data_IF_308314948763
#
_entry.id   IF_308314948763
#
_cell.length_a   1.000
_cell.length_b   1.000
_cell.length_c   1.000
_cell.angle_alpha   90.00
_cell.angle_beta   90.00
_cell.angle_gamma   90.00
#
_symmetry.space_group_name_H-M   'P 1'
#
loop_
_entity.id
_entity.type
_entity.pdbx_description
1 polymer ?
#
# COMPACT_ATOMS: atom_id res chain seq x y z
N UNK A 1 7.25 15.26 26.50
CA UNK A 1 6.46 14.98 25.22
C UNK A 1 6.94 14.55 24.17
N UNK A 2 8.10 15.20 23.95
CA UNK A 2 8.62 15.51 22.51
C UNK A 2 9.23 13.32 22.52
N UNK A 3 10.08 12.96 23.30
CA UNK A 3 10.16 11.54 23.35
C UNK A 3 9.16 10.55 23.14
N UNK A 4 7.68 10.57 23.94
CA UNK A 4 6.36 10.16 23.43
C UNK A 4 6.09 10.51 22.28
N UNK A 5 5.92 11.51 21.59
CA UNK A 5 5.50 11.96 20.30
C UNK A 5 6.52 11.39 19.16
N UNK A 6 7.88 11.10 19.43
CA UNK A 6 8.73 10.38 18.95
C UNK A 6 8.21 8.91 18.66
N UNK A 7 7.82 8.01 19.84
CA UNK A 7 8.10 6.97 19.54
C UNK A 7 5.92 6.60 18.75
N UNK A 8 4.82 7.59 19.09
CA UNK A 8 4.15 7.74 18.26
C UNK A 8 4.38 7.62 16.70
N UNK A 9 5.66 8.13 16.60
CA UNK A 9 5.29 9.17 14.91
C UNK A 9 6.44 7.73 14.33
N UNK A 10 6.88 6.99 15.41
CA UNK A 10 7.58 5.69 14.85
C UNK A 10 6.68 5.05 14.85
N UNK A 11 5.60 4.80 15.46
CA UNK A 11 5.07 3.45 15.45
C UNK A 11 4.09 3.62 14.48
N UNK A 12 3.58 4.24 13.74
CA UNK A 12 2.63 4.85 12.68
C UNK A 12 3.79 4.86 11.59
N UNK A 13 5.24 4.88 11.63
CA UNK A 13 6.26 5.29 10.79
C UNK A 13 5.80 5.86 9.28
N UNK A 14 5.33 7.38 9.75
CA UNK A 14 4.94 8.45 9.26
C UNK A 14 5.72 8.68 7.81
N UNK A 15 6.77 8.40 7.77
CA UNK A 15 7.29 8.56 6.80
C UNK A 15 6.99 7.81 5.48
N UNK A 16 6.29 6.70 5.82
CA UNK A 16 6.03 5.52 5.01
C UNK A 16 4.87 5.47 4.62
N UNK A 17 3.86 6.90 5.33
CA UNK A 17 2.43 7.10 5.07
C UNK A 17 2.60 8.44 3.92
N UNK A 18 3.31 8.71 3.20
CA UNK A 18 4.03 9.43 2.21
C UNK A 18 3.76 8.34 0.95
N UNK A 19 4.25 6.98 1.44
CA UNK A 19 4.13 6.23 0.22
C UNK A 19 2.71 5.64 0.06
N UNK A 20 1.30 5.67 0.66
CA UNK A 20 0.33 5.11 0.35
C UNK A 20 -1.01 6.57 0.09
N UNK A 21 -0.03 7.59 0.08
CA UNK A 21 -1.14 9.39 -0.32
C UNK A 21 -1.14 8.78 -1.76
N UNK A 22 -0.13 8.30 -2.62
CA UNK A 22 -0.16 8.56 -3.85
C UNK A 22 -1.23 7.66 -4.53
N UNK A 23 -2.08 6.61 -4.18
CA UNK A 23 -3.35 5.68 -4.46
C UNK A 23 -4.33 6.22 -4.53
N UNK A 24 -5.20 7.00 -3.17
CA UNK A 24 -6.26 6.99 -3.30
C UNK A 24 -6.19 8.75 -3.66
N UNK A 25 -4.86 9.27 -3.94
CA UNK A 25 -5.42 10.63 -4.48
C UNK A 25 -4.81 10.15 -6.33
N UNK A 26 -4.59 9.31 -6.81
CA UNK A 26 -4.60 8.81 -8.03
C UNK A 26 -5.81 8.46 -8.53
N UNK A 27 -6.69 7.69 -7.77
CA UNK A 27 -8.14 7.67 -8.22
C UNK A 27 -9.54 8.60 -8.21
N UNK A 28 -8.65 9.27 -6.98
CA UNK A 28 -9.64 10.58 -6.90
C UNK A 28 -9.24 11.47 -8.17
N UNK A 29 -8.10 11.21 -8.63
CA UNK A 29 -7.90 12.54 -9.45
C UNK A 29 -8.57 11.75 -11.22
N UNK A 30 -8.17 10.42 -11.11
CA UNK A 30 -8.95 9.89 -12.71
C UNK A 30 -10.65 10.16 -12.24
N UNK A 31 -11.57 9.75 -10.96
CA UNK A 31 -12.56 10.48 -10.86
C UNK A 31 -12.72 11.47 -11.26
N UNK A 32 -12.04 12.70 -11.35
CA UNK A 32 -12.21 14.20 -11.42
C UNK A 32 -12.04 14.51 -12.89
N UNK A 33 -11.94 13.75 -14.18
CA UNK A 33 -12.30 13.63 -15.41
C UNK A 33 -13.95 13.59 -15.46
N UNK A 34 -14.91 13.21 -14.42
CA UNK A 34 -15.99 12.96 -14.49
C UNK A 34 -16.70 13.30 -13.07
N UNK A 35 -16.44 14.08 -12.25
CA UNK A 35 -17.08 14.86 -10.90
C UNK A 35 -15.63 15.82 -10.57
N UNK A 36 -16.51 17.03 -10.57
CA UNK A 36 -15.63 17.93 -9.84
C UNK A 36 -15.07 17.77 -8.20
N UNK A 37 -13.77 17.55 -8.13
CA UNK A 37 -13.41 17.59 -7.08
C UNK A 37 -13.57 19.04 -6.31
N UNK A 38 -13.53 18.77 -5.01
CA UNK A 38 -13.44 20.23 -3.62
C UNK A 38 -12.19 19.71 -3.10
N UNK A 39 -11.56 21.03 -2.71
CA UNK A 39 -10.46 20.76 -1.53
C UNK A 39 -11.05 20.23 -0.49
N UNK A 40 -12.14 20.18 -0.05
CA UNK A 40 -13.38 19.57 1.37
C UNK A 40 -12.96 18.36 1.29
N UNK A 41 -13.53 17.46 -0.54
CA UNK A 41 -13.07 16.30 -0.20
C UNK A 41 -11.78 15.86 -0.23
N UNK A 42 -10.57 16.50 -0.89
CA UNK A 42 -9.43 16.47 -0.80
C UNK A 42 -8.94 15.86 0.77
N UNK A 43 -9.17 17.11 1.58
CA UNK A 43 -8.73 17.17 2.77
C UNK A 43 -9.71 15.57 3.69
N UNK A 44 -10.58 15.03 3.61
CA UNK A 44 -11.26 14.15 3.88
C UNK A 44 -10.76 12.81 3.45
N UNK A 45 -9.92 12.83 2.24
CA UNK A 45 -9.11 11.80 1.90
C UNK A 45 -7.99 11.64 2.36
N UNK A 46 -7.46 12.43 2.91
CA UNK A 46 -6.38 13.01 3.54
C UNK A 46 -6.10 12.23 4.70
N UNK A 47 -7.51 12.74 5.36
CA UNK A 47 -7.46 12.19 6.73
C UNK A 47 -8.33 10.89 7.42
N UNK A 48 -8.59 10.39 5.92
CA UNK A 48 -9.11 8.97 5.89
C UNK A 48 -7.91 7.99 5.31
N UNK A 49 -7.41 8.65 4.61
CA UNK A 49 -6.10 7.89 4.27
C UNK A 49 -5.00 7.58 5.31
N UNK A 50 -4.56 8.70 6.24
CA UNK A 50 -3.81 8.47 7.49
C UNK A 50 -4.34 7.70 8.33
N UNK A 51 -5.57 7.69 8.77
CA UNK A 51 -6.19 7.31 10.33
C UNK A 51 -6.23 5.85 9.56
N UNK A 52 -6.64 4.96 8.44
CA UNK A 52 -6.76 4.18 7.96
C UNK A 52 -5.32 3.43 8.25
N UNK A 53 -4.50 3.51 7.78
CA UNK A 53 -3.22 3.30 7.72
C UNK A 53 -2.32 3.36 8.96
N UNK A 54 -3.00 4.11 9.67
CA UNK A 54 -2.23 4.21 11.03
C UNK A 54 -2.75 3.03 12.18
N UNK A 55 -4.32 2.66 11.47
CA UNK A 55 -5.12 1.52 12.20
C UNK A 55 -4.53 0.37 12.03
N UNK A 56 -4.18 0.36 10.36
CA UNK A 56 -3.11 -0.89 9.58
C UNK A 56 -2.00 -1.11 10.71
N UNK A 57 -1.36 -0.08 10.25
CA UNK A 57 0.14 -0.30 11.16
C UNK A 57 -0.19 -0.51 12.62
N UNK A 58 -0.91 -0.04 13.03
CA UNK A 58 -1.31 -0.05 14.87
C UNK A 58 -1.45 -1.78 15.10
N UNK A 59 -2.58 -2.00 14.65
CA UNK A 59 -2.98 -3.47 14.46
C UNK A 59 -1.93 -4.73 14.03
N UNK A 60 -1.45 -4.16 12.95
CA UNK A 60 -0.28 -5.32 12.38
C UNK A 60 1.18 -5.28 13.64
N UNK A 61 1.56 -4.36 14.40
CA UNK A 61 2.25 -4.40 15.82
C UNK A 61 1.90 -4.77 16.62
N UNK A 62 0.38 -4.70 16.78
CA UNK A 62 0.05 -5.27 17.90
C UNK A 62 -0.24 -7.04 17.87
N UNK A 63 -0.86 -7.39 16.88
CA UNK A 63 -0.80 -8.89 16.17
C UNK A 63 0.12 -9.01 16.36
N UNK A 64 1.49 -9.03 15.87
CA UNK A 64 2.29 -9.53 15.62
C UNK A 64 3.70 -9.42 17.01
N UNK A 65 3.19 -8.07 17.97
CA UNK A 65 3.67 -8.32 18.79
C UNK A 65 5.06 -9.15 19.57
N UNK A 66 4.22 -10.34 19.76
CA UNK A 66 4.73 -12.06 20.17
C UNK A 66 6.17 -12.06 18.74
N UNK A 67 5.97 -12.29 17.96
CA UNK A 67 6.62 -12.54 16.70
C UNK A 67 7.92 -11.88 16.53
N UNK A 68 7.77 -10.36 16.73
CA UNK A 68 8.43 -9.60 16.52
C UNK A 68 9.21 -9.06 17.56
N UNK A 69 9.15 -9.79 18.78
CA UNK A 69 10.09 -9.76 19.74
C UNK A 69 10.88 -10.84 20.01
N UNK A 70 11.01 -12.14 18.70
CA UNK A 70 11.65 -13.13 18.58
C UNK A 70 12.34 -12.86 17.32
N UNK A 71 11.95 -12.24 16.45
CA UNK A 71 12.56 -11.91 14.98
C UNK A 71 13.55 -10.70 15.75
N UNK A 72 15.35 -10.79 14.92
CA UNK A 72 16.24 -10.28 15.51
C UNK A 72 15.82 -8.67 14.98
N UNK A 73 15.14 -8.28 13.83
CA UNK A 73 14.93 -8.06 12.74
C UNK A 73 14.39 -6.53 13.43
N UNK A 74 13.28 -7.40 14.29
CA UNK A 74 12.12 -6.35 15.06
C UNK A 74 11.51 -5.99 16.23
N UNK A 75 12.66 -7.09 17.18
CA UNK A 75 13.35 -6.76 18.41
C UNK A 75 13.00 -5.73 19.14
N UNK A 76 13.83 -4.86 18.15
CA UNK A 76 14.04 -3.48 18.65
C UNK A 76 12.27 -2.05 18.50
N UNK A 77 11.49 -3.00 17.89
CA UNK A 77 9.89 -2.16 17.85
C UNK A 77 9.41 -2.07 19.76
N UNK A 78 8.73 -0.84 18.85
CA UNK A 78 8.17 0.07 20.12
C UNK A 78 7.57 -1.04 21.06
N UNK A 79 6.54 -2.29 20.91
CA UNK A 79 6.00 -3.05 21.42
C UNK A 79 6.76 -4.48 22.28
N UNK A 80 7.75 -5.09 21.38
CA UNK A 80 8.90 -5.55 21.60
C UNK A 80 9.78 -5.34 23.03
N UNK A 81 10.16 -3.64 23.03
CA UNK A 81 11.11 -3.38 24.27
C UNK A 81 10.32 -2.32 24.82
N UNK A 82 9.39 -2.72 25.27
CA UNK A 82 8.42 -2.14 25.88
C UNK A 82 8.03 -0.35 25.89
N UNK A 83 8.18 0.38 24.89
CA UNK A 83 8.46 1.75 25.05
C UNK A 83 6.80 2.27 24.86
N UNK A 84 5.75 1.05 24.45
CA UNK A 84 4.59 1.68 24.54
C UNK A 84 4.08 0.01 24.81
N UNK A 85 2.80 0.13 25.61
CA UNK A 85 2.01 -0.83 25.93
C UNK A 85 1.00 -1.61 25.58
N UNK A 86 0.87 -2.48 25.47
CA UNK A 86 -0.79 -3.20 24.45
C UNK A 86 -1.83 -2.23 24.55
N UNK A 87 -2.14 -1.55 25.81
CA UNK A 87 -3.55 -1.07 25.89
C UNK A 87 -3.10 0.24 25.51
N UNK A 88 -2.79 1.09 25.34
CA UNK A 88 -1.82 1.93 24.75
C UNK A 88 -1.75 1.83 22.81
N UNK A 89 -1.39 1.18 22.83
CA UNK A 89 -1.53 0.73 21.31
C UNK A 89 -2.68 -0.05 20.62
N UNK A 90 -3.99 -0.59 21.38
CA UNK A 90 -5.26 -0.98 20.99
C UNK A 90 -5.84 0.04 21.17
N UNK A 91 -5.32 1.43 22.09
CA UNK A 91 -6.53 2.29 22.11
C UNK A 91 -6.24 3.14 20.58
N UNK A 92 -4.40 3.49 20.55
CA UNK A 92 -4.40 4.21 19.37
C UNK A 92 -5.48 3.90 17.73
N UNK A 93 -4.94 2.28 17.91
CA UNK A 93 -5.80 1.73 16.88
C UNK A 93 -7.25 1.75 16.67
N UNK A 94 -7.95 1.59 18.26
CA UNK A 94 -9.29 2.33 17.74
C UNK A 94 -9.68 3.45 17.72
N UNK A 95 -9.08 4.47 18.09
CA UNK A 95 -9.12 5.61 17.63
C UNK A 95 -9.09 6.11 16.32
N UNK A 96 -7.87 5.54 15.64
CA UNK A 96 -7.59 5.24 14.19
C UNK A 96 -8.54 5.20 13.78
N UNK A 97 -9.43 3.88 14.31
CA UNK A 97 -10.44 3.23 13.11
C UNK A 97 -11.38 4.53 13.18
N UNK A 98 -11.68 4.85 14.52
CA UNK A 98 -13.21 5.69 14.24
C UNK A 98 -12.69 6.84 13.76
N UNK A 99 -11.65 7.61 13.53
CA UNK A 99 -11.61 8.86 12.63
C UNK A 99 -11.59 8.45 11.59
N UNK A 100 -11.13 7.26 10.88
CA UNK A 100 -10.83 6.66 9.36
C UNK A 100 -12.70 6.15 8.83
N UNK A 101 -13.66 6.02 9.84
CA UNK A 101 -15.14 5.42 10.09
C UNK A 101 -16.11 7.55 9.93
N UNK A 102 -15.43 7.82 10.60
CA UNK A 102 -15.88 9.30 10.40
C UNK A 102 -15.81 10.29 9.40
N UNK A 103 -14.29 10.07 8.82
CA UNK A 103 -13.87 10.77 7.41
C UNK A 103 -14.37 10.05 6.39
N UNK A 104 -14.66 8.91 6.13
CA UNK A 104 -15.13 7.99 5.29
C UNK A 104 -17.17 8.75 5.56
N UNK A 105 -17.21 8.64 6.21
CA UNK A 105 -18.81 9.23 6.69
C UNK A 105 -18.95 11.00 5.95
N UNK A 106 -17.85 11.60 5.86
CA UNK A 106 -17.97 12.81 5.97
C UNK A 106 -17.48 13.25 4.16
N UNK A 107 -17.07 11.91 3.68
CA UNK A 107 -17.03 11.96 2.06
C UNK A 107 -18.05 11.50 1.31
N UNK A 108 -19.12 10.33 1.99
CA UNK A 108 -20.12 9.90 1.25
C UNK A 108 -20.86 8.76 1.87
N UNK A 109 -21.88 8.46 1.64
CA UNK A 109 -22.69 7.38 2.54
C UNK A 109 -22.36 6.20 1.84
N UNK A 110 -21.85 5.84 0.89
CA UNK A 110 -21.34 4.74 0.22
C UNK A 110 -19.67 4.74 0.96
N UNK A 111 -18.78 5.41 1.18
CA UNK A 111 -17.75 5.46 1.94
C UNK A 111 -18.24 4.68 3.23
N UNK A 112 -18.93 5.36 3.86
CA UNK A 112 -19.34 5.27 4.61
C UNK A 112 -19.53 3.68 5.19
N UNK A 113 -20.44 2.87 4.47
CA UNK A 113 -20.96 1.76 4.80
C UNK A 113 -20.17 0.90 4.11
N UNK A 114 -18.74 1.23 3.16
CA UNK A 114 -17.55 0.39 3.14
C UNK A 114 -16.63 0.59 3.85
N UNK A 115 -16.92 1.66 5.15
CA UNK A 115 -15.66 1.70 5.72
C UNK A 115 -15.06 0.60 6.84
N UNK A 116 -16.43 -0.92 7.53
CA UNK A 116 -15.84 -1.53 7.96
C UNK A 116 -15.10 -2.85 6.99
N UNK A 117 -15.52 -2.97 5.91
CA UNK A 117 -14.89 -3.65 4.78
C UNK A 117 -13.78 -3.30 4.40
N UNK A 118 -13.13 -2.13 4.85
CA UNK A 118 -11.90 -1.89 4.27
C UNK A 118 -11.59 -1.82 5.09
N UNK A 119 -11.68 -2.13 6.59
CA UNK A 119 -11.12 -1.75 7.79
C UNK A 119 -10.75 -3.45 7.82
N UNK A 120 -11.96 -4.14 7.51
CA UNK A 120 -11.81 -5.88 7.46
C UNK A 120 -10.50 -6.47 6.62
N UNK A 121 -10.08 -5.82 5.11
CA UNK A 121 -9.49 -5.70 4.60
C UNK A 121 -8.05 -5.67 5.19
N UNK A 122 -7.60 -4.86 5.55
CA UNK A 122 -6.61 -3.71 6.09
C UNK A 122 -5.96 -4.55 7.25
N UNK A 123 -7.02 -4.89 8.05
CA UNK A 123 -6.54 -5.81 9.30
C UNK A 123 -6.10 -7.54 9.03
N UNK A 124 -7.25 -7.77 8.26
CA UNK A 124 -7.27 -9.32 7.80
C UNK A 124 -5.56 -9.66 6.87
N UNK A 125 -4.83 -8.57 6.53
CA UNK A 125 -3.73 -8.77 6.21
C UNK A 125 -2.18 -9.40 7.37
N UNK A 126 -2.65 -8.50 8.36
CA UNK A 126 -1.43 -8.85 9.58
C UNK A 126 -1.66 -10.15 10.05
N UNK A 127 -2.79 -10.68 9.94
CA UNK A 127 -3.50 -11.81 10.06
C UNK A 127 -2.89 -13.18 9.24
N UNK A 128 -2.68 -12.64 8.06
CA UNK A 128 -2.98 -13.80 7.04
C UNK A 128 -1.59 -14.54 6.80
N UNK A 129 -0.64 -14.56 7.39
CA UNK A 129 0.62 -14.89 7.29
C UNK A 129 0.35 -16.09 8.41
N UNK A 130 -0.39 -16.40 9.14
CA UNK A 130 -0.65 -17.87 10.17
C UNK A 130 -1.67 -18.68 9.28
N UNK A 131 -2.58 -18.35 8.39
CA UNK A 131 -3.39 -18.85 7.75
C UNK A 131 -3.10 -18.99 6.31
N UNK A 132 -2.49 -18.71 5.90
CA UNK A 132 -2.40 -18.52 4.12
C UNK A 132 -0.78 -18.21 3.68
N UNK A 133 -0.16 -19.15 2.41
CA UNK A 133 0.80 -18.85 1.80
C UNK A 133 0.65 -17.58 1.39
N UNK A 134 -0.45 -17.16 0.66
CA UNK A 134 -1.00 -16.08 -0.11
C UNK A 134 -0.91 -14.23 0.80
N UNK A 135 -0.02 -14.14 1.63
CA UNK A 135 0.05 -12.78 2.04
C UNK A 135 0.01 -11.78 1.88
N UNK A 136 1.24 -12.07 0.65
CA UNK A 136 1.79 -11.11 0.17
C UNK A 136 0.51 -10.09 -0.74
N UNK A 137 -1.12 -11.07 -1.35
CA UNK A 137 -1.67 -10.82 -2.15
C UNK A 137 -3.01 -9.94 -1.25
N UNK A 138 -2.84 -10.65 0.13
CA UNK A 138 -3.70 -9.99 0.90
C UNK A 138 -3.05 -8.48 1.54
N UNK A 139 -1.69 -8.23 1.10
CA UNK A 139 -1.53 -7.04 1.56
C UNK A 139 -1.39 -6.18 0.12
N UNK A 140 -1.54 -6.58 -1.02
CA UNK A 140 -1.82 -6.38 -2.47
C UNK A 140 -3.22 -5.45 -2.47
N UNK A 141 -4.32 -6.59 -1.92
CA UNK A 141 -5.91 -5.93 -1.40
C UNK A 141 -5.83 -5.12 -1.29
N UNK A 142 -5.13 -5.03 0.32
CA UNK A 142 -5.26 -4.06 1.31
C UNK A 142 -5.03 -2.46 0.65
N UNK A 143 -4.19 -2.86 -0.54
CA UNK A 143 -3.43 -1.31 -1.09
C UNK A 143 -4.38 -1.13 -2.40
N UNK A 144 -5.17 -2.20 -2.81
CA UNK A 144 -5.85 -1.80 -3.85
C UNK A 144 -7.14 -1.29 -3.92
N UNK A 145 -7.49 -1.16 -2.22
CA UNK A 145 -8.36 -0.39 -1.51
C UNK A 145 -8.59 1.20 -1.87
N UNK A 146 -6.98 1.10 -1.71
CA UNK A 146 -7.13 2.87 -1.63
C UNK A 146 -7.31 3.43 -2.82
N UNK A 147 -7.15 3.34 -3.87
CA UNK A 147 -7.57 3.79 -5.62
C UNK A 147 -8.96 3.92 -5.67
N UNK A 148 -9.75 2.88 -5.33
CA UNK A 148 -10.87 2.85 -5.28
C UNK A 148 -11.42 3.88 -4.72
N UNK A 149 -11.39 3.25 -3.14
CA UNK A 149 -11.65 4.54 -2.26
C UNK A 149 -11.37 6.04 -2.74
N UNK A 150 -10.55 6.33 -3.13
CA UNK A 150 -10.43 7.34 -3.78
C UNK A 150 -11.29 7.79 -4.62
N UNK A 151 -11.60 7.04 -5.75
CA UNK A 151 -12.27 7.08 -6.83
C UNK A 151 -14.16 7.50 -6.88
N UNK A 152 -13.90 6.52 -5.80
CA UNK A 152 -15.72 6.56 -5.02
C UNK A 152 -15.46 7.91 -3.56
N UNK A 153 -14.81 8.34 -2.68
CA UNK A 153 -15.07 9.23 -2.37
C UNK A 153 -15.52 10.79 -3.06
N UNK A 154 -14.83 10.95 -4.44
CA UNK A 154 -14.83 12.26 -4.66
C UNK A 154 -16.12 12.10 -5.60
N UNK A 155 -17.04 10.30 -5.66
CA UNK A 155 -18.00 10.67 -6.47
C UNK A 155 -17.98 9.47 -7.47
N UNK A 156 -17.04 9.29 -8.42
CA UNK A 156 -16.91 8.29 -9.04
C UNK A 156 -17.48 7.26 -9.15
N UNK A 157 -18.58 6.82 -10.13
CA UNK A 157 -19.55 5.84 -10.25
C UNK A 157 -18.81 5.02 -11.96
N UNK A 158 -18.94 3.65 -11.67
CA UNK A 158 -19.11 2.76 -12.79
C UNK A 158 -17.51 3.09 -13.32
N UNK A 159 -17.25 2.79 -14.51
CA UNK A 159 -15.74 2.61 -15.10
C UNK A 159 -15.03 1.56 -15.10
N UNK A 160 -13.88 1.17 -15.66
CA UNK A 160 -13.33 0.37 -15.33
C UNK A 160 -11.80 0.33 -14.76
N UNK A 161 -11.73 2.22 -14.91
CA UNK A 161 -10.70 2.64 -14.33
C UNK A 161 -9.73 2.48 -12.99
N UNK A 162 -11.02 2.73 -12.11
CA UNK A 162 -10.63 2.31 -10.41
C UNK A 162 -10.00 0.67 -10.68
N UNK A 163 -10.82 -0.36 -11.25
CA UNK A 163 -10.47 -1.77 -11.24
C UNK A 163 -9.30 -1.85 -11.50
N UNK A 164 -8.45 -1.49 -12.66
CA UNK A 164 -7.79 -0.99 -13.59
C UNK A 164 -6.33 -0.64 -12.75
N UNK A 165 -6.25 0.65 -11.94
CA UNK A 165 -5.85 1.00 -10.79
C UNK A 165 -5.66 0.22 -9.41
N UNK A 166 -7.01 -0.47 -9.12
CA UNK A 166 -6.47 -1.38 -8.36
C UNK A 166 -5.86 -2.92 -8.33
N UNK A 167 -5.71 -3.22 -9.39
CA UNK A 167 -5.25 -4.18 -9.78
C UNK A 167 -3.64 -3.67 -10.06
N UNK A 168 -3.37 -2.48 -10.90
CA UNK A 168 -2.18 -2.48 -10.75
C UNK A 168 -1.67 -2.23 -9.70
N UNK A 169 -1.96 -1.25 -8.52
CA UNK A 169 -1.54 -0.93 -7.34
C UNK A 169 -1.73 -1.99 -6.22
N UNK A 170 -2.17 -3.34 -6.57
CA UNK A 170 -2.02 -4.52 -5.70
C UNK A 170 -1.66 -4.85 -5.85
N UNK A 171 -0.96 -5.82 -7.61
CA UNK A 171 0.03 -6.25 -7.67
C UNK A 171 1.11 -5.71 -8.34
N UNK A 172 1.45 -4.58 -7.93
CA UNK A 172 2.82 -4.12 -7.90
C UNK A 172 2.90 -4.22 -6.26
N UNK A 173 2.22 -3.84 -5.25
CA UNK A 173 2.25 -3.53 -3.69
C UNK A 173 2.63 -5.14 -3.55
N UNK A 174 1.96 -5.86 -4.18
CA UNK A 174 2.20 -7.34 -3.77
C UNK A 174 3.34 -7.83 -4.30
N UNK A 175 4.14 -7.72 -5.55
CA UNK A 175 5.07 -8.32 -6.18
C UNK A 175 6.07 -7.16 -5.43
N UNK A 176 6.72 -6.48 -4.60
CA UNK A 176 7.56 -6.01 -4.19
C UNK A 176 7.80 -6.49 -2.52
N UNK A 177 6.52 -6.62 -1.81
CA UNK A 177 6.22 -7.31 -0.75
C UNK A 177 6.68 -8.82 -0.52
N UNK A 178 6.53 -9.49 -1.80
CA UNK A 178 6.95 -10.94 -2.56
C UNK A 178 8.57 -10.63 -2.38
N UNK A 179 9.12 -9.84 -2.70
CA UNK A 179 10.59 -9.88 -2.73
C UNK A 179 10.86 -9.55 -1.00
N UNK A 180 10.50 -8.23 -0.06
CA UNK A 180 10.85 -8.23 0.70
C UNK A 180 10.61 -9.02 2.01
N UNK A 181 9.69 -10.00 2.04
CA UNK A 181 9.13 -11.53 2.45
C UNK A 181 10.54 -12.44 2.68
N UNK A 182 11.56 -12.31 1.37
CA UNK A 182 12.63 -13.07 1.32
C UNK A 182 13.26 -13.02 2.45
N UNK A 183 13.62 -11.51 2.93
CA UNK A 183 14.04 -11.28 4.26
C UNK A 183 14.52 -12.22 4.97
N UNK A 184 13.02 -12.39 5.41
CA UNK A 184 12.26 -13.29 6.60
C UNK A 184 12.12 -14.73 6.75
N UNK A 185 12.77 -15.16 5.36
CA UNK A 185 12.14 -16.72 5.19
C UNK A 185 12.67 -17.60 6.15
N UNK A 186 13.66 -17.61 7.16
CA UNK A 186 14.00 -18.50 7.87
C UNK A 186 13.72 -18.30 8.92
N UNK A 187 13.20 -17.32 9.41
CA UNK A 187 12.47 -16.64 10.77
C UNK A 187 10.94 -17.37 10.33
N UNK A 188 10.32 -17.08 9.34
CA UNK A 188 9.10 -17.50 9.14
C UNK A 188 9.00 -19.20 8.73
N UNK A 189 10.05 -19.94 8.54
CA UNK A 189 9.93 -21.10 8.51
C UNK A 189 10.11 -21.82 10.10
N UNK A 190 11.17 -21.30 10.85
CA UNK A 190 11.51 -21.59 12.60
C UNK A 190 10.26 -21.29 13.14
N UNK A 191 9.36 -20.57 12.87
CA UNK A 191 7.82 -19.95 13.47
C UNK A 191 6.86 -20.64 12.62
N UNK A 192 6.77 -21.48 12.00
CA UNK A 192 5.31 -21.92 11.30
C UNK A 192 4.59 -20.92 10.48
N UNK A 193 5.47 -19.75 10.13
CA UNK A 193 4.80 -18.66 9.73
C UNK A 193 4.51 -18.85 8.10
N UNK A 194 3.53 -18.69 7.20
CA UNK A 194 3.28 -18.99 5.68
C UNK A 194 3.36 -17.56 4.98
N UNK A 195 3.70 -17.64 4.20
CA UNK A 195 4.49 -16.51 2.87
C UNK A 195 4.80 -17.60 1.49
N UNK A 196 4.73 -16.28 0.22
CA UNK A 196 5.57 -17.18 -0.45
C UNK A 196 6.76 -17.43 -0.78
N UNK A 197 7.53 -17.01 -0.34
CA UNK A 197 9.17 -17.01 -0.04
C UNK A 197 8.90 -18.41 0.92
N UNK A 198 8.25 -19.06 1.90
CA UNK A 198 8.17 -20.26 2.39
C UNK A 198 7.87 -20.74 2.13
N UNK A 199 6.43 -20.84 0.84
CA UNK A 199 5.85 -22.03 0.53
C UNK A 199 6.93 -22.73 -1.07
N UNK A 200 7.78 -21.25 -1.40
CA UNK A 200 8.16 -21.67 -3.11
C UNK A 200 9.49 -21.87 -3.25
N UNK A 201 10.35 -21.08 -1.92
CA UNK A 201 11.37 -20.95 -1.99
C UNK A 201 11.77 -19.38 -2.91
N UNK A 202 13.34 -19.34 -2.89
CA UNK A 202 13.48 -17.62 -3.49
C UNK A 202 13.45 -17.29 -4.47
N UNK A 203 14.06 -18.45 -5.55
CA UNK A 203 13.73 -18.65 -7.18
C UNK A 203 12.49 -18.18 -6.91
N UNK A 204 11.54 -19.06 -7.09
CA UNK A 204 10.26 -18.87 -7.57
C UNK A 204 9.15 -17.41 -7.12
N UNK A 205 9.43 -17.24 -5.86
CA UNK A 205 9.32 -15.85 -5.32
C UNK A 205 9.84 -15.13 -6.59
N UNK A 206 10.97 -14.36 -6.61
CA UNK A 206 11.50 -13.55 -7.39
C UNK A 206 10.75 -13.83 -8.78
N UNK A 207 10.25 -15.19 -9.43
CA UNK A 207 9.24 -15.21 -11.01
C UNK A 207 7.68 -14.83 -10.15
N UNK A 208 7.10 -15.51 -8.97
CA UNK A 208 6.14 -14.66 -8.92
C UNK A 208 6.07 -12.64 -8.81
N UNK A 209 6.40 -12.45 -7.92
CA UNK A 209 7.15 -11.02 -7.71
C UNK A 209 6.91 -10.75 -9.07
N UNK A 210 7.87 -11.03 -10.17
CA UNK A 210 8.06 -10.42 -11.79
C UNK A 210 6.84 -10.10 -12.10
N UNK A 211 6.15 -11.41 -12.18
CA UNK A 211 4.72 -11.48 -12.79
C UNK A 211 3.44 -10.66 -12.61
N UNK A 212 3.78 -10.38 -10.59
CA UNK A 212 3.13 -9.35 -10.34
C UNK A 212 3.23 -7.93 -10.83
N UNK A 213 4.59 -7.49 -11.54
CA UNK A 213 5.00 -6.41 -11.37
C UNK A 213 4.51 -6.19 -13.26
N UNK A 214 4.45 -7.51 -14.27
CA UNK A 214 4.41 -7.44 -15.45
C UNK A 214 2.73 -7.24 -15.32
N UNK A 215 1.91 -7.82 -14.55
CA UNK A 215 0.15 -7.34 -14.31
C UNK A 215 0.28 -5.76 -14.25
N UNK A 216 0.92 -5.52 -12.91
CA UNK A 216 0.64 -4.07 -12.76
C UNK A 216 0.84 -3.18 -14.09
N UNK A 217 1.70 -3.36 -14.55
CA UNK A 217 2.40 -2.91 -15.94
C UNK A 217 1.35 -2.33 -16.75
N UNK A 218 1.03 -4.23 -16.78
CA UNK A 218 -0.24 -4.19 -18.45
C UNK A 218 -1.70 -3.73 -17.75
N UNK A 219 -2.03 -3.46 -15.74
CA UNK A 219 -2.88 -2.67 -16.16
C UNK A 219 -2.69 -0.96 -16.15
N UNK A 220 -1.73 -0.75 -15.64
CA UNK A 220 -1.44 0.61 -16.06
C UNK A 220 -1.18 0.90 -17.92
N UNK A 221 -0.99 0.25 -18.80
CA UNK A 221 -0.94 0.47 -19.86
C UNK A 221 -2.71 0.20 -20.36
N UNK A 222 -3.09 -0.85 -19.54
CA UNK A 222 -4.11 -0.75 -19.89
C UNK A 222 -5.51 0.49 -19.49
N UNK A 223 -4.76 1.37 -18.67
CA UNK A 223 -5.98 2.23 -18.31
C UNK A 223 -5.62 3.71 -19.22
N UNK A 224 -4.68 4.02 -20.32
CA UNK A 224 -4.70 4.53 -21.17
C UNK A 224 -5.53 4.09 -22.36
N UNK A 225 -6.31 2.78 -22.53
CA UNK A 225 -7.61 2.44 -23.01
C UNK A 225 -8.94 2.46 -22.30
N UNK A 226 -8.62 2.85 -21.59
CA UNK A 226 -9.83 3.07 -20.76
C UNK A 226 -10.06 4.83 -20.63
N UNK A 227 -9.46 5.33 -20.58
CA UNK A 227 -9.57 6.76 -20.02
C UNK A 227 -8.12 7.79 -21.65
N UNK A 228 -8.23 8.83 -22.23
CA UNK A 228 -7.87 9.13 -22.92
C UNK A 228 -6.83 10.51 -22.12
N UNK A 229 -5.67 9.38 -21.47
CA UNK A 229 -4.94 9.96 -20.54
C UNK A 229 -3.50 10.41 -21.19
N UNK A 230 -3.79 10.09 -22.66
CA UNK A 230 -2.73 10.89 -23.91
C UNK A 230 -1.01 10.66 -23.57
N UNK A 231 0.13 10.62 -24.45
CA UNK A 231 1.27 10.33 -25.10
C UNK A 231 2.20 10.69 -23.25
N UNK A 232 2.03 11.13 -22.67
CA UNK A 232 2.35 11.61 -21.31
C UNK A 232 2.20 10.74 -20.31
N UNK A 233 0.85 10.27 -20.35
CA UNK A 233 0.64 9.24 -19.42
C UNK A 233 1.63 7.81 -19.42
N UNK A 234 1.44 7.11 -21.35
CA UNK A 234 2.06 6.58 -21.37
C UNK A 234 4.04 6.26 -21.46
N UNK A 235 4.56 7.38 -21.15
CA UNK A 235 5.99 7.77 -21.13
C UNK A 235 6.09 7.43 -19.95
N UNK A 236 5.22 8.44 -18.72
CA UNK A 236 5.54 8.10 -17.31
C UNK A 236 5.08 6.11 -17.18
N UNK A 237 4.15 5.47 -17.60
CA UNK A 237 4.52 4.34 -17.54
C UNK A 237 5.16 3.71 -17.82
N UNK A 238 6.33 3.91 -19.15
CA UNK A 238 7.39 3.31 -19.47
C UNK A 238 8.25 3.62 -18.58
N UNK A 239 8.48 4.55 -17.65
CA UNK A 239 9.81 5.33 -16.86
C UNK A 239 8.90 4.24 -15.81
N UNK A 240 8.30 4.36 -15.23
CA UNK A 240 7.94 3.28 -14.11
C UNK A 240 8.32 1.92 -14.01
N UNK A 241 7.69 1.20 -15.32
CA UNK A 241 8.14 -0.48 -16.22
C UNK A 241 9.64 -0.29 -15.95
N UNK A 242 10.24 0.86 -16.63
CA UNK A 242 11.94 0.52 -16.36
C UNK A 242 12.66 0.79 -14.71
N UNK A 243 11.66 1.51 -13.85
CA UNK A 243 12.13 1.18 -12.55
C UNK A 243 11.96 -0.43 -11.69
N UNK A 244 10.97 -0.84 -12.29
CA UNK A 244 10.58 -1.87 -11.68
C UNK A 244 11.74 -2.78 -11.71
N UNK A 245 11.98 -3.28 -13.37
CA UNK A 245 12.52 -3.99 -14.03
C UNK A 245 14.22 -3.86 -13.17
N UNK A 246 14.33 -2.55 -12.96
CA UNK A 246 15.78 -2.01 -12.35
C UNK A 246 15.52 -2.54 -10.67
N UNK A 247 14.44 -2.09 -10.45
CA UNK A 247 14.17 -3.05 -8.35
C UNK A 247 14.30 -4.65 -8.66
N UNK A 248 13.27 -5.24 -9.64
CA UNK A 248 13.89 -7.00 -9.77
C UNK A 248 15.85 -7.40 -10.23
N UNK A 249 16.08 -6.27 -11.06
CA UNK A 249 17.83 -6.80 -11.15
C UNK A 249 18.03 -6.32 -10.08
N UNK A 250 18.05 -5.77 -8.69
CA UNK A 250 18.85 -5.07 -7.75
C UNK A 250 18.70 -6.77 -6.93
N UNK A 251 17.73 -7.43 -6.95
CA UNK A 251 17.54 -8.62 -6.21
C UNK A 251 17.85 -10.10 -6.34
N UNK A 252 18.80 -11.06 -6.45
CA UNK A 252 18.85 -12.30 -6.99
C UNK A 252 18.70 -12.90 -5.79
N UNK A 253 18.88 -14.15 -6.01
CA UNK A 253 18.07 -15.54 -5.49
C UNK A 253 19.39 -16.05 -4.63
N UNK A 254 20.72 -16.06 -5.25
CA UNK A 254 21.82 -15.78 -4.43
C UNK A 254 22.46 -14.90 -3.39
N UNK A 255 21.73 -13.65 -3.71
CA UNK A 255 22.30 -12.17 -3.13
C UNK A 255 20.48 -11.38 -2.80
N UNK A 256 20.35 -10.87 -1.77
CA UNK A 256 19.52 -10.35 -1.03
C UNK A 256 20.29 -8.84 -0.71
N UNK A 257 21.35 -8.70 -0.35
CA UNK A 257 22.04 -7.56 -0.41
C UNK A 257 21.39 -6.16 -0.03
N UNK A 258 20.68 -5.80 -1.50
CA UNK A 258 20.28 -4.99 -2.14
C UNK A 258 19.11 -4.89 -2.08
N UNK A 259 18.26 -5.50 -1.05
CA UNK A 259 16.35 -5.63 -1.22
C UNK A 259 16.19 -4.65 -0.72
N UNK A 260 16.99 -3.77 0.29
CA UNK A 260 16.57 -2.77 0.92
C UNK A 260 16.54 -1.43 0.14
N UNK A 261 17.24 -1.57 -1.16
CA UNK A 261 17.35 -0.34 -1.73
C UNK A 261 16.11 -0.71 -2.74
N UNK A 262 16.37 -2.23 -3.42
CA UNK A 262 14.86 -2.33 -4.13
C UNK A 262 13.88 -1.84 -3.92
N UNK A 263 13.70 -2.12 -2.34
CA UNK A 263 12.07 -1.80 -1.56
C UNK A 263 12.12 -0.36 -1.18
N UNK A 264 13.18 0.52 -1.05
CA UNK A 264 12.85 2.19 -1.11
C UNK A 264 12.72 2.85 -2.26
N UNK A 265 13.25 2.11 -3.45
CA UNK A 265 12.89 2.40 -4.57
C UNK A 265 11.34 2.65 -4.78
N UNK A 266 10.38 1.94 -4.52
CA UNK A 266 9.08 1.59 -4.82
C UNK A 266 8.19 3.36 -4.07
N UNK A 267 8.90 3.97 -3.20
CA UNK A 267 8.77 4.97 -2.60
C UNK A 267 8.63 6.59 -3.54
N UNK A 268 9.63 6.27 -4.29
CA UNK A 268 9.83 7.47 -5.23
C UNK A 268 8.76 6.87 -6.77
N UNK A 269 8.92 5.51 -7.33
CA UNK A 269 7.95 5.27 -8.02
C UNK A 269 6.19 5.95 -8.06
N UNK A 270 6.10 5.23 -6.35
CA UNK A 270 4.56 6.01 -6.07
C UNK A 270 4.23 7.61 -6.39
N UNK A 271 5.05 8.52 -5.67
CA UNK A 271 5.23 10.13 -6.16
C UNK A 271 5.20 10.15 -7.45
N UNK A 272 6.02 9.78 -7.79
CA UNK A 272 6.41 9.59 -9.97
C UNK A 272 4.85 9.36 -10.59
N UNK A 273 4.20 8.38 -10.12
CA UNK A 273 3.28 7.92 -11.26
C UNK A 273 1.91 8.89 -10.11
N UNK A 274 1.85 9.49 -9.41
CA UNK A 274 0.71 10.52 -9.25
C UNK A 274 1.33 11.59 -9.82
N UNK A 275 2.66 12.11 -10.15
CA UNK A 275 2.80 13.04 -10.72
C UNK A 275 2.64 13.08 -12.28
N UNK A 276 2.95 12.37 -12.91
CA UNK A 276 2.83 11.69 -13.97
C UNK A 276 1.01 11.64 -14.18
N UNK A 277 0.30 11.14 -13.24
CA UNK A 277 -0.74 11.27 -13.90
C UNK A 277 -1.74 13.10 -13.54
N UNK A 278 -1.26 13.34 -12.97
CA UNK A 278 -1.29 15.31 -12.72
C UNK A 278 -0.93 15.37 -13.93
N UNK A 279 0.26 15.41 -14.85
CA UNK A 279 0.85 15.91 -15.60
C UNK A 279 0.27 16.08 -16.74
N UNK A 280 0.01 14.76 -17.15
CA UNK A 280 -0.98 13.90 -18.23
C UNK A 280 -2.64 14.95 -17.86
N UNK A 281 -3.46 14.60 -16.95
CA UNK A 281 -4.78 15.45 -16.87
C UNK A 281 -4.49 17.23 -16.96
N UNK A 282 -3.59 17.30 -16.32
CA UNK A 282 -3.68 19.01 -16.44
C UNK A 282 -2.41 19.71 -17.31
N UNK A 283 -1.78 19.04 -17.11
CA UNK A 283 -0.20 19.58 -18.39
C UNK A 283 -1.25 20.36 -19.60
N UNK A 284 -0.23 21.21 -20.60
CA UNK A 284 -0.50 22.02 -21.60
C UNK A 284 -1.26 21.75 -22.82
N UNK A 285 -0.67 20.29 -22.85
CA UNK A 285 -0.71 19.01 -24.34
C UNK A 285 -2.12 18.38 -23.93
N UNK A 286 -2.63 19.08 -23.10
CA UNK A 286 -4.28 18.72 -23.39
C UNK A 286 -5.38 19.31 -23.77
N UNK A 287 -4.67 20.70 -24.23
CA UNK A 287 -5.36 21.55 -25.06
C UNK A 287 -4.72 21.82 -26.63
#
# INVERSE_FOLDING_TARGET
MLKRLAVYASFVRFSHSVFALPFALAGALLASRHVAVTWTKVGWILVAMVSARSAAMGFNRLADARLDALNPRTAARELPRGAMSRREATAFVVMASAVFVYAAYRLNPLCFALSPVALAIVFWYSLAKRYTTWTQLFLGLAMAVAPVGGWLAVGGRGGWEPWLLALAIGTWVGGFDVLYACQDLDFDRAHGLRSIPVRFGVPASLAISRLMHVIAVTCFVGLAFAAPLGAVYLVGVAIVAALLVYEQSLVRADDLSQLKRAFDLNGYVGILYLLVLVASLYGPWQR
#
